data_IF_760712080875
#
_entry.id   IF_760712080875
#
_cell.length_a   1.000
_cell.length_b   1.000
_cell.length_c   1.000
_cell.angle_alpha   90.00
_cell.angle_beta   90.00
_cell.angle_gamma   90.00
#
_symmetry.space_group_name_H-M   'P 1'
#
loop_
_entity.id
_entity.type
_entity.pdbx_description
1 polymer ?
#
# COMPACT_ATOMS: atom_id res chain seq x y z
N UNK A 1 -1.68 -10.35 61.85
CA UNK A 1 -2.70 -10.03 60.62
C UNK A 1 -1.44 -10.46 59.79
N UNK A 2 -1.98 -11.62 58.57
CA UNK A 2 -0.96 -11.66 57.53
C UNK A 2 -1.22 -10.40 56.98
N UNK A 3 0.38 -10.28 56.19
CA UNK A 3 0.68 -9.37 55.12
C UNK A 3 -1.03 -9.13 53.89
N UNK A 4 -1.37 -8.33 53.67
CA UNK A 4 -2.30 -8.10 52.30
C UNK A 4 -1.35 -7.60 51.12
N UNK A 5 -0.92 -8.02 50.57
CA UNK A 5 -0.70 -7.88 49.21
C UNK A 5 -1.16 -6.69 47.96
N UNK A 6 -1.13 -5.51 47.51
CA UNK A 6 -2.33 -5.23 46.43
C UNK A 6 -0.69 -4.82 45.60
N UNK A 7 -1.59 -5.92 44.27
CA UNK A 7 -0.47 -5.56 42.67
C UNK A 7 -1.20 -4.28 42.12
N UNK A 8 -0.68 -2.98 41.40
CA UNK A 8 -1.28 -2.03 41.00
C UNK A 8 -0.50 -2.22 39.25
N UNK A 9 -1.17 -1.29 38.51
CA UNK A 9 -0.33 -0.80 37.60
C UNK A 9 0.03 0.54 37.58
N UNK A 10 1.41 1.29 36.97
CA UNK A 10 1.32 2.39 37.27
C UNK A 10 2.41 2.65 36.28
N UNK A 11 2.53 3.39 35.32
CA UNK A 11 2.93 4.27 34.31
C UNK A 11 4.40 4.23 34.15
N UNK A 12 4.99 3.60 33.37
CA UNK A 12 6.56 4.08 33.33
C UNK A 12 7.08 5.39 33.04
N UNK A 13 8.05 5.88 33.60
CA UNK A 13 8.41 7.26 33.02
C UNK A 13 8.80 7.22 31.69
N UNK A 14 8.51 8.14 30.91
CA UNK A 14 8.96 8.26 29.24
C UNK A 14 10.18 7.70 29.08
N UNK A 15 11.30 8.02 30.11
CA UNK A 15 13.00 7.66 30.00
C UNK A 15 13.35 6.12 30.33
N UNK A 16 11.86 5.38 30.52
CA UNK A 16 12.07 3.98 30.94
C UNK A 16 11.54 2.93 29.95
N UNK A 17 11.05 3.85 29.06
CA UNK A 17 10.25 3.09 28.11
C UNK A 17 11.31 3.47 26.32
N UNK A 18 11.56 1.97 25.73
CA UNK A 18 12.47 2.06 25.05
C UNK A 18 12.38 2.58 23.76
N UNK A 19 13.14 3.37 23.27
CA UNK A 19 12.99 4.47 22.02
C UNK A 19 12.76 3.71 20.92
N UNK A 20 12.87 2.20 20.90
CA UNK A 20 12.93 1.45 19.36
C UNK A 20 11.45 1.28 19.10
N UNK A 21 10.64 1.04 20.21
CA UNK A 21 9.33 1.16 19.56
C UNK A 21 8.57 2.47 18.70
N UNK A 22 9.14 3.83 19.32
CA UNK A 22 8.88 4.92 18.31
C UNK A 22 9.75 5.11 17.51
N UNK A 23 11.13 4.42 17.07
CA UNK A 23 11.47 4.44 15.75
C UNK A 23 10.50 3.45 14.90
N UNK A 24 10.16 2.29 15.59
CA UNK A 24 9.79 1.05 14.67
C UNK A 24 8.45 1.77 14.11
N UNK A 25 7.82 2.07 15.09
CA UNK A 25 6.36 3.21 14.40
C UNK A 25 6.29 3.90 13.15
N UNK A 26 7.75 4.94 13.31
CA UNK A 26 7.93 5.73 12.71
C UNK A 26 8.23 5.78 10.82
N UNK A 27 9.30 4.79 11.06
CA UNK A 27 9.98 3.87 10.08
C UNK A 27 8.60 3.41 9.20
N UNK A 28 7.99 2.70 10.00
CA UNK A 28 6.45 2.10 9.33
C UNK A 28 5.86 2.77 8.50
N UNK A 29 5.08 3.91 9.39
CA UNK A 29 4.61 4.77 8.71
C UNK A 29 5.17 6.26 7.70
N UNK A 30 6.52 6.11 7.47
CA UNK A 30 7.27 6.62 6.59
C UNK A 30 7.03 5.72 5.37
N UNK A 31 7.63 4.66 5.71
CA UNK A 31 7.34 3.63 4.40
C UNK A 31 5.98 3.42 3.88
N UNK A 32 4.88 3.08 4.87
CA UNK A 32 3.12 3.73 4.55
C UNK A 32 2.82 4.62 3.45
N UNK A 33 3.86 5.69 3.86
CA UNK A 33 3.73 6.99 3.03
C UNK A 33 4.12 6.90 1.77
N UNK A 34 5.92 6.54 1.70
CA UNK A 34 6.77 6.24 0.34
C UNK A 34 5.52 5.09 -0.49
N UNK A 35 5.29 4.50 0.02
CA UNK A 35 4.80 3.42 -0.76
C UNK A 35 3.13 3.91 -1.27
N UNK A 36 2.53 4.43 -0.13
CA UNK A 36 0.85 4.95 -0.67
C UNK A 36 0.56 6.14 -1.88
N UNK A 37 1.83 6.85 -1.75
CA UNK A 37 2.65 8.32 -2.62
C UNK A 37 2.82 7.67 -3.57
N UNK A 38 3.61 6.18 -3.91
CA UNK A 38 3.93 5.75 -5.28
C UNK A 38 2.70 5.40 -6.14
N UNK A 39 1.63 4.83 -5.38
CA UNK A 39 0.82 3.66 -5.39
C UNK A 39 -0.27 5.34 -6.44
N UNK A 40 -0.55 6.03 -5.35
CA UNK A 40 -1.38 7.62 -6.29
C UNK A 40 -0.74 7.94 -7.08
N UNK A 41 0.66 7.64 -7.19
CA UNK A 41 1.24 8.59 -8.55
C UNK A 41 1.05 7.94 -9.51
N UNK A 42 1.38 6.11 -9.28
CA UNK A 42 1.35 5.01 -10.62
C UNK A 42 -0.18 5.45 -11.00
N UNK A 43 -1.25 5.42 -10.34
CA UNK A 43 -2.79 5.60 -10.91
C UNK A 43 -3.01 6.84 -11.16
N UNK A 44 -2.39 7.66 -10.83
CA UNK A 44 -3.19 9.26 -11.50
C UNK A 44 -2.19 9.01 -12.65
N UNK A 45 -1.20 8.89 -13.12
CA UNK A 45 -0.33 8.50 -15.01
C UNK A 45 -1.10 7.96 -15.18
N UNK A 46 -1.86 6.46 -14.91
CA UNK A 46 -2.55 5.47 -15.73
C UNK A 46 -3.46 6.23 -16.11
N UNK A 47 -4.54 6.69 -14.72
CA UNK A 47 -5.90 7.68 -15.57
C UNK A 47 -5.62 8.40 -16.70
N UNK A 48 -4.67 9.38 -16.33
CA UNK A 48 -4.09 10.23 -17.41
C UNK A 48 -4.04 10.09 -18.82
N UNK A 49 -3.39 9.00 -19.04
CA UNK A 49 -3.10 8.00 -20.34
C UNK A 49 -4.54 7.90 -21.01
N UNK A 50 -5.55 7.94 -19.84
CA UNK A 50 -6.57 7.58 -20.73
C UNK A 50 -8.37 8.82 -20.51
N UNK A 51 -7.47 9.90 -20.25
CA UNK A 51 -8.47 11.29 -20.09
C UNK A 51 -9.15 11.20 -19.08
N UNK A 52 -8.64 10.37 -17.73
CA UNK A 52 -9.40 9.73 -16.76
C UNK A 52 -10.60 9.24 -17.00
N UNK A 53 -11.08 8.55 -17.71
CA UNK A 53 -11.68 7.61 -17.82
C UNK A 53 -10.88 6.19 -16.93
N UNK A 54 -12.40 5.65 -16.70
CA UNK A 54 -11.94 4.17 -15.75
C UNK A 54 -11.88 3.00 -16.64
N UNK A 55 -10.32 2.67 -16.69
CA UNK A 55 -9.97 1.46 -17.69
C UNK A 55 -10.23 0.24 -16.57
N UNK A 56 -10.53 0.27 -15.09
CA UNK A 56 -10.51 -1.28 -14.49
C UNK A 56 -11.94 -1.53 -15.27
N UNK A 57 -11.78 -2.96 -15.48
CA UNK A 57 -12.91 -3.39 -16.30
C UNK A 57 -13.39 -2.99 -17.50
N UNK A 58 -12.67 -1.96 -18.40
CA UNK A 58 -12.88 -1.32 -19.38
C UNK A 58 -13.14 -2.47 -20.56
N UNK A 59 -14.42 -2.26 -21.74
CA UNK A 59 -14.22 -3.07 -22.47
C UNK A 59 -13.70 -1.98 -23.90
N UNK A 60 -12.60 -2.74 -23.86
CA UNK A 60 -11.58 -1.90 -25.11
C UNK A 60 -11.96 -2.35 -26.61
N UNK A 61 -12.05 -1.48 -27.19
CA UNK A 61 -12.56 -1.57 -28.78
C UNK A 61 -11.12 -0.84 -29.42
N UNK A 62 -10.72 -1.93 -30.81
CA UNK A 62 -9.76 -1.16 -31.49
C UNK A 62 -9.90 -1.14 -32.87
N UNK A 63 -9.41 -0.24 -33.68
CA UNK A 63 -9.65 0.63 -34.86
C UNK A 63 -8.50 0.20 -35.77
N UNK A 64 -8.90 -0.35 -36.83
CA UNK A 64 -7.41 -0.72 -37.60
C UNK A 64 -7.79 -1.90 -39.00
N UNK A 65 -6.31 -2.07 -39.90
CA UNK A 65 -7.30 -3.23 -41.09
C UNK A 65 -7.15 -4.45 -40.89
N UNK A 66 -7.02 -4.96 -39.01
CA UNK A 66 -7.54 -6.35 -38.96
C UNK A 66 -8.18 -6.14 -37.44
N UNK A 67 -8.65 -4.99 -37.05
CA UNK A 67 -10.26 -5.13 -36.23
C UNK A 67 -11.30 -5.84 -36.65
N UNK A 68 -11.35 -7.08 -36.43
CA UNK A 68 -12.58 -7.87 -36.72
C UNK A 68 -12.61 -8.75 -35.79
N UNK A 69 -13.18 -7.80 -34.22
CA UNK A 69 -13.34 -8.30 -32.84
C UNK A 69 -14.66 -8.80 -33.06
N UNK A 70 -15.52 -9.54 -33.55
CA UNK A 70 -16.54 -10.57 -33.19
C UNK A 70 -16.57 -11.21 -31.69
N UNK A 71 -15.82 -10.42 -30.56
CA UNK A 71 -16.07 -11.13 -29.09
C UNK A 71 -17.48 -11.52 -28.52
N UNK A 72 -17.96 -12.12 -29.20
CA UNK A 72 -19.45 -12.77 -28.47
C UNK A 72 -18.57 -13.53 -27.60
N UNK A 73 -18.94 -13.53 -26.44
CA UNK A 73 -18.75 -14.45 -25.34
C UNK A 73 -19.91 -14.69 -24.93
N UNK A 74 -19.71 -16.06 -26.14
CA UNK A 74 -20.60 -16.93 -25.48
C UNK A 74 -20.14 -17.95 -24.29
N UNK A 75 -20.87 -18.18 -23.16
CA UNK A 75 -20.91 -18.82 -22.10
C UNK A 75 -21.24 -20.37 -22.19
N UNK A 76 -20.05 -21.22 -22.43
CA UNK A 76 -20.60 -22.99 -22.77
C UNK A 76 -20.13 -23.60 -21.69
N UNK A 77 -20.71 -24.55 -21.54
CA UNK A 77 -20.52 -25.75 -20.59
C UNK A 77 -19.83 -26.63 -21.27
N UNK A 78 -19.55 -27.88 -19.89
CA UNK A 78 -18.30 -28.99 -20.53
C UNK A 78 -19.39 -30.16 -21.34
N UNK A 79 -18.51 -30.12 -22.48
CA UNK A 79 -18.47 -31.95 -22.54
C UNK A 79 -17.80 -32.39 -23.86
N UNK A 80 -16.69 -33.57 -23.40
CA UNK A 80 -15.86 -34.33 -23.77
C UNK A 80 -16.35 -34.97 -25.77
N UNK A 81 -15.15 -34.77 -26.09
CA UNK A 81 -15.04 -36.03 -26.82
C UNK A 81 -14.07 -35.96 -28.01
N UNK A 82 -13.26 -36.61 -28.45
CA UNK A 82 -12.46 -37.07 -29.80
C UNK A 82 -12.30 -36.17 -30.68
N UNK A 83 -10.68 -37.08 -31.41
CA UNK A 83 -9.74 -36.47 -32.32
C UNK A 83 -10.18 -37.33 -33.61
N UNK A 84 -8.96 -37.28 -34.44
CA UNK A 84 -9.05 -36.66 -35.35
C UNK A 84 -8.92 -37.16 -37.00
N UNK A 85 -9.31 -36.57 -37.85
CA UNK A 85 -8.94 -37.13 -39.31
C UNK A 85 -9.27 -36.05 -40.55
N UNK A 86 -7.67 -36.52 -41.31
CA UNK A 86 -7.50 -35.89 -42.46
C UNK A 86 -7.75 -36.02 -43.46
N UNK A 87 -7.47 -34.46 -44.50
CA UNK A 87 -6.70 -34.82 -45.67
C UNK A 87 -6.19 -34.00 -46.31
N UNK A 88 -5.07 -33.67 -47.12
CA UNK A 88 -4.48 -33.00 -47.56
C UNK A 88 -4.63 -33.51 -49.44
N UNK A 89 -4.39 -32.57 -50.32
CA UNK A 89 -4.40 -32.91 -51.72
C UNK A 89 -3.79 -31.48 -52.34
N UNK A 90 -2.27 -31.53 -52.62
CA UNK A 90 -1.71 -30.95 -54.02
C UNK A 90 -2.71 -30.22 -54.96
N UNK A 91 -2.34 -28.79 -55.37
CA UNK A 91 -1.47 -28.50 -56.19
C UNK A 91 -1.49 -27.95 -57.79
N UNK A 92 -1.17 -26.67 -58.07
CA UNK A 92 -0.66 -26.40 -59.26
C UNK A 92 -0.22 -25.17 -59.28
N UNK A 93 1.14 -24.92 -60.00
CA UNK A 93 2.37 -23.86 -60.48
C UNK A 93 1.61 -23.69 -61.91
N UNK A 94 1.95 -22.32 -62.62
CA UNK A 94 3.03 -21.55 -62.52
C UNK A 94 1.71 -20.28 -63.00
N UNK A 95 1.87 -18.98 -63.33
CA UNK A 95 3.24 -18.34 -63.51
C UNK A 95 2.91 -16.72 -63.69
N UNK A 96 3.73 -15.83 -63.62
CA UNK A 96 4.19 -14.72 -63.06
C UNK A 96 4.25 -13.10 -63.15
N UNK A 97 3.74 -12.41 -62.70
CA UNK A 97 4.45 -10.94 -62.70
C UNK A 97 3.98 -9.85 -61.56
N UNK A 98 4.06 -9.80 -60.57
CA UNK A 98 4.87 -8.22 -59.89
C UNK A 98 5.84 -8.26 -59.13
N UNK A 99 6.56 -7.43 -59.51
CA UNK A 99 7.97 -6.92 -58.92
C UNK A 99 7.84 -6.23 -57.62
N UNK A 100 7.41 -6.91 -56.74
CA UNK A 100 7.23 -5.22 -55.89
C UNK A 100 8.87 -5.58 -55.10
N UNK A 101 9.09 -4.77 -54.83
CA UNK A 101 10.36 -4.04 -54.22
C UNK A 101 10.35 -4.23 -52.52
N UNK A 102 11.04 -5.29 -52.19
CA UNK A 102 11.57 -5.54 -51.00
C UNK A 102 12.53 -4.73 -50.39
N UNK A 103 11.50 -3.37 -50.26
CA UNK A 103 12.06 -2.14 -48.88
C UNK A 103 12.42 -2.28 -47.50
N UNK A 104 13.18 -2.64 -47.43
CA UNK A 104 14.08 -3.55 -46.20
C UNK A 104 14.67 -1.94 -45.29
N UNK A 105 13.84 -1.24 -44.70
CA UNK A 105 13.91 -0.02 -43.87
C UNK A 105 14.25 -0.33 -42.22
N UNK A 106 15.63 -0.54 -42.07
CA UNK A 106 16.33 -1.12 -40.74
C UNK A 106 15.95 -0.03 -40.07
N UNK A 107 15.17 0.44 -39.10
CA UNK A 107 15.01 1.11 -38.02
C UNK A 107 15.57 0.60 -36.92
N UNK A 108 17.17 1.12 -36.48
CA UNK A 108 18.32 1.36 -35.82
C UNK A 108 17.88 1.98 -34.81
N UNK A 109 17.01 2.18 -33.72
CA UNK A 109 17.00 2.99 -32.59
C UNK A 109 18.14 3.03 -31.26
N UNK A 110 19.02 3.64 -31.44
CA UNK A 110 20.57 3.56 -30.46
C UNK A 110 20.08 3.85 -29.62
N UNK A 111 19.51 2.84 -28.46
CA UNK A 111 19.58 3.18 -26.94
C UNK A 111 21.23 3.21 -26.81
N UNK A 112 21.40 4.61 -26.46
CA UNK A 112 23.02 4.07 -25.27
C UNK A 112 22.72 3.89 -24.07
N UNK A 113 23.03 2.37 -24.48
CA UNK A 113 24.12 1.16 -22.59
C UNK A 113 23.30 -0.18 -23.16
N UNK A 114 24.25 -0.61 -24.23
CA UNK A 114 24.82 -1.98 -24.58
C UNK A 114 23.69 -3.22 -23.94
N UNK A 115 22.55 -2.90 -24.51
CA UNK A 115 21.87 -4.55 -25.23
C UNK A 115 20.83 -3.84 -26.53
N UNK A 116 21.17 -4.40 -27.83
CA UNK A 116 20.89 -4.26 -28.41
C UNK A 116 19.76 -5.65 -28.74
N UNK A 117 18.20 -5.65 -28.52
CA UNK A 117 17.82 -6.87 -28.83
C UNK A 117 16.41 -6.13 -30.28
N UNK A 118 17.42 -6.85 -31.07
CA UNK A 118 17.13 -6.68 -32.60
C UNK A 118 15.37 -7.59 -32.35
N UNK A 119 14.72 -7.20 -32.39
CA UNK A 119 13.07 -7.46 -32.35
C UNK A 119 12.92 -7.66 -34.37
N UNK A 120 13.06 -8.72 -35.11
CA UNK A 120 12.12 -9.01 -36.24
C UNK A 120 10.51 -8.87 -35.86
N UNK A 121 10.35 -7.89 -35.83
CA UNK A 121 8.83 -7.93 -36.00
C UNK A 121 7.84 -7.52 -37.46
N UNK A 122 7.70 -8.67 -37.97
CA UNK A 122 7.05 -8.52 -39.09
C UNK A 122 5.44 -8.55 -38.98
N UNK A 123 5.08 -7.20 -38.31
CA UNK A 123 3.90 -7.00 -38.51
C UNK A 123 3.35 -5.02 -38.77
N UNK A 124 2.83 -5.21 -39.84
CA UNK A 124 2.32 -4.04 -40.34
C UNK A 124 0.97 -4.27 -39.69
N UNK A 125 0.76 -4.15 -38.51
CA UNK A 125 -0.35 -4.02 -37.38
C UNK A 125 -0.56 -2.46 -36.80
N UNK A 126 -1.04 -1.16 -37.42
CA UNK A 126 -1.81 -0.29 -36.97
C UNK A 126 -2.87 -0.21 -36.60
N UNK A 127 -2.87 -0.86 -35.21
CA UNK A 127 -4.46 -0.87 -33.91
C UNK A 127 -3.86 0.10 -33.88
N UNK A 128 -5.11 0.88 -33.42
CA UNK A 128 -5.06 2.23 -32.52
C UNK A 128 -6.27 1.79 -31.52
N UNK A 129 -6.12 2.21 -30.05
CA UNK A 129 -7.07 1.97 -29.39
C UNK A 129 -8.28 3.32 -29.55
N UNK A 130 -10.02 2.79 -29.78
CA UNK A 130 -10.52 4.07 -30.12
C UNK A 130 -11.27 4.21 -28.45
N UNK A 131 -11.06 5.48 -27.92
CA UNK A 131 -11.47 5.98 -26.68
C UNK A 131 -12.69 6.30 -27.04
N UNK A 132 -13.54 6.69 -27.63
CA UNK A 132 -14.79 7.02 -28.00
C UNK A 132 -15.97 5.66 -27.85
N UNK A 133 -15.25 4.38 -28.67
CA UNK A 133 -16.39 3.31 -28.88
C UNK A 133 -16.10 2.45 -27.47
N UNK A 134 -14.46 2.90 -26.59
CA UNK A 134 -14.30 1.86 -25.55
C UNK A 134 -15.31 2.23 -24.37
N UNK A 135 -15.59 1.10 -23.54
CA UNK A 135 -16.45 1.15 -22.90
C UNK A 135 -16.45 1.04 -21.60
N UNK A 136 -16.17 2.22 -21.21
CA UNK A 136 -15.74 2.29 -19.35
C UNK A 136 -16.38 1.91 -18.25
N UNK A 137 -15.38 1.50 -17.54
CA UNK A 137 -16.65 1.31 -16.34
C UNK A 137 -17.39 2.41 -15.62
N UNK A 138 -17.90 2.06 -14.11
CA UNK A 138 -18.18 3.35 -13.60
C UNK A 138 -17.48 3.52 -12.60
N UNK A 139 -16.94 5.21 -12.76
CA UNK A 139 -16.02 6.00 -12.14
C UNK A 139 -16.14 5.68 -10.21
N UNK A 140 -16.63 4.91 -9.74
CA UNK A 140 -17.16 4.48 -8.46
C UNK A 140 -15.87 4.03 -7.95
N UNK A 141 -15.93 2.69 -8.94
CA UNK A 141 -14.28 1.81 -9.10
C UNK A 141 -13.08 2.44 -9.29
N UNK A 142 -12.42 3.03 -9.95
CA UNK A 142 -11.50 3.75 -9.83
C UNK A 142 -11.47 5.20 -8.85
N UNK A 143 -12.93 5.84 -8.33
CA UNK A 143 -12.71 6.62 -7.37
C UNK A 143 -11.98 6.33 -6.05
N UNK A 144 -12.65 4.52 -5.85
CA UNK A 144 -12.26 4.34 -4.92
C UNK A 144 -10.88 3.96 -4.81
N UNK A 145 -10.17 3.12 -5.71
CA UNK A 145 -8.85 2.56 -6.10
C UNK A 145 -8.07 3.86 -5.84
N UNK A 146 -8.40 5.00 -6.44
CA UNK A 146 -7.17 6.12 -6.25
C UNK A 146 -7.67 6.41 -4.56
N UNK A 147 -8.70 7.12 -3.85
CA UNK A 147 -8.87 7.28 -2.70
C UNK A 147 -8.28 6.48 -1.80
N UNK A 148 -8.09 5.13 -1.95
CA UNK A 148 -7.51 4.45 -0.54
C UNK A 148 -6.00 4.88 -0.68
N UNK A 149 -5.19 4.93 -1.62
CA UNK A 149 -3.52 4.85 -1.27
C UNK A 149 -4.09 6.02 -1.09
N UNK A 150 -4.67 7.55 -1.40
CA UNK A 150 -4.54 8.70 -1.24
C UNK A 150 -4.84 8.66 0.74
N UNK A 151 -5.95 8.09 0.75
CA UNK A 151 -6.37 8.34 2.01
C UNK A 151 -5.07 7.79 3.31
N UNK A 152 -4.59 6.90 2.67
CA UNK A 152 -3.38 5.97 3.19
C UNK A 152 -2.19 7.23 3.48
N UNK A 153 -1.95 8.07 2.80
CA UNK A 153 -0.63 8.99 2.78
C UNK A 153 -1.04 10.20 3.41
N UNK A 154 -2.28 10.65 3.44
CA UNK A 154 -2.98 11.68 5.19
C UNK A 154 -2.70 10.86 6.10
N UNK A 155 -3.28 9.64 6.09
CA UNK A 155 -3.62 8.87 7.77
C UNK A 155 -2.51 8.67 8.36
N UNK A 156 -1.45 8.32 7.43
CA UNK A 156 0.17 8.44 7.72
C UNK A 156 1.03 8.97 7.94
N UNK A 157 0.55 10.20 7.36
CA UNK A 157 1.12 11.90 7.99
C UNK A 157 0.68 12.33 9.28
N UNK A 158 -0.52 12.26 9.77
CA UNK A 158 -1.36 12.59 10.44
C UNK A 158 -0.86 11.77 12.00
N UNK A 159 -1.21 10.20 11.91
CA UNK A 159 -0.31 9.63 12.95
C UNK A 159 1.11 9.15 13.23
N UNK A 160 1.90 9.53 11.86
CA UNK A 160 3.27 9.72 11.97
C UNK A 160 3.51 11.17 12.77
N UNK A 161 2.89 12.24 12.93
CA UNK A 161 3.32 13.92 13.48
C UNK A 161 2.92 13.34 14.75
N UNK A 162 1.46 12.73 15.40
CA UNK A 162 1.31 12.48 16.88
C UNK A 162 2.25 11.34 16.68
N UNK A 163 3.29 10.25 16.43
CA UNK A 163 3.57 9.89 17.25
C UNK A 163 5.05 10.68 17.14
N UNK A 164 5.49 11.43 16.42
CA UNK A 164 6.61 12.25 16.39
C UNK A 164 6.49 13.60 17.67
N UNK A 165 5.67 14.08 17.72
CA UNK A 165 5.27 15.15 18.96
C UNK A 165 5.11 14.16 19.98
N UNK A 166 4.51 13.47 20.13
CA UNK A 166 4.13 12.43 21.86
C UNK A 166 5.42 11.60 22.61
N UNK A 167 5.42 12.04 23.32
CA UNK A 167 6.06 11.37 24.45
C UNK A 167 6.45 9.58 23.93
N UNK A 168 7.77 8.91 24.39
CA UNK A 168 8.00 7.51 23.65
C UNK A 168 7.12 6.56 24.46
N UNK A 169 6.34 6.90 25.78
CA UNK A 169 5.19 5.58 26.34
C UNK A 169 4.55 6.44 27.61
N UNK A 170 4.07 6.09 28.07
CA UNK A 170 4.08 6.05 29.81
C UNK A 170 3.48 7.07 30.32
N UNK A 171 3.99 7.43 31.42
CA UNK A 171 3.92 8.93 31.71
C UNK A 171 4.56 9.75 31.07
N UNK A 172 4.33 10.64 30.24
CA UNK A 172 5.26 11.54 30.04
C UNK A 172 5.56 12.59 30.76
N UNK A 173 6.80 13.75 29.98
CA UNK A 173 6.93 14.63 31.06
C UNK A 173 5.93 15.56 30.95
N UNK A 174 6.05 16.59 32.33
CA UNK A 174 4.72 17.93 32.18
C UNK A 174 5.01 18.30 31.17
N UNK A 175 5.77 18.90 31.20
CA UNK A 175 6.71 19.93 29.54
C UNK A 175 5.84 19.31 27.97
N UNK A 176 5.26 17.77 27.85
CA UNK A 176 5.04 17.14 26.49
C UNK A 176 4.25 17.45 26.26
N UNK A 177 3.37 17.95 24.72
CA UNK A 177 2.42 18.23 24.27
C UNK A 177 1.14 17.15 24.63
N UNK A 178 1.74 16.37 24.78
CA UNK A 178 1.11 14.63 24.49
C UNK A 178 1.39 14.07 26.04
N UNK A 179 1.74 14.18 27.06
CA UNK A 179 2.36 13.50 27.87
C UNK A 179 1.48 11.88 28.04
N UNK A 180 0.17 11.56 27.83
CA UNK A 180 -0.23 10.25 28.55
C UNK A 180 -0.53 9.63 26.44
N UNK A 181 0.71 9.58 25.61
CA UNK A 181 0.49 8.86 24.55
C UNK A 181 -0.21 7.43 24.33
N UNK A 182 -0.03 6.73 25.50
CA UNK A 182 -0.81 5.47 25.12
C UNK A 182 -1.94 5.58 25.15
N UNK A 183 -2.87 6.39 25.49
CA UNK A 183 -4.24 6.44 25.60
C UNK A 183 -4.68 6.26 23.99
N UNK A 184 -3.95 7.10 22.84
CA UNK A 184 -4.12 7.15 21.37
C UNK A 184 -3.68 5.62 20.88
N UNK A 185 -3.08 4.76 21.70
CA UNK A 185 -2.65 3.45 21.09
C UNK A 185 -3.85 3.06 20.65
N UNK A 186 -4.79 2.60 21.44
CA UNK A 186 -6.16 1.93 20.79
C UNK A 186 -7.23 2.75 19.71
N UNK A 187 -6.98 3.70 19.45
CA UNK A 187 -7.63 4.18 18.91
C UNK A 187 -6.84 4.00 17.20
N UNK A 188 -5.31 4.28 17.34
CA UNK A 188 -5.33 3.68 16.71
C UNK A 188 -4.60 2.55 15.91
N UNK A 189 -4.75 1.80 16.94
CA UNK A 189 -4.63 0.49 16.62
C UNK A 189 -6.06 -0.08 15.79
N UNK A 190 -7.39 0.30 15.79
CA UNK A 190 -8.41 0.06 14.91
C UNK A 190 -8.12 0.85 14.42
N UNK A 191 -7.72 2.15 13.67
CA UNK A 191 -7.33 2.72 12.46
C UNK A 191 -6.44 2.09 11.42
N UNK A 192 -5.53 1.14 12.00
CA UNK A 192 -4.56 0.85 10.98
C UNK A 192 -5.11 -0.06 11.14
N UNK A 193 -6.00 -1.10 11.74
CA UNK A 193 -7.10 -2.60 11.47
C UNK A 193 -7.87 -1.83 9.96
N UNK A 194 -8.55 -0.96 10.19
CA UNK A 194 -9.32 -0.60 9.01
C UNK A 194 -8.94 -0.11 7.88
N UNK A 195 -7.50 0.44 7.75
CA UNK A 195 -6.65 1.02 6.68
C UNK A 195 -6.17 -0.34 6.10
N UNK A 196 -6.00 -1.16 6.84
CA UNK A 196 -5.44 -2.68 6.40
C UNK A 196 -6.27 -3.48 5.54
N UNK A 197 -8.02 -3.53 5.98
CA UNK A 197 -8.97 -3.97 5.18
C UNK A 197 -9.49 -3.03 4.15
N UNK A 198 -9.13 -1.70 4.59
CA UNK A 198 -9.38 -0.60 3.38
C UNK A 198 -8.64 -0.64 2.16
N UNK A 199 -7.34 -1.03 2.49
CA UNK A 199 -6.45 -0.83 1.62
C UNK A 199 -6.36 -2.46 0.43
N UNK A 200 -6.70 -3.18 1.52
CA UNK A 200 -6.51 -4.82 0.72
C UNK A 200 -7.63 -4.79 -0.28
N UNK A 201 -8.87 -4.45 0.47
CA UNK A 201 -10.22 -4.22 -0.75
C UNK A 201 -9.59 -3.81 -1.96
N UNK A 202 -8.76 -2.19 -2.04
CA UNK A 202 -8.87 -1.62 -2.91
C UNK A 202 -7.52 -2.52 -3.62
N UNK A 203 -6.80 -3.28 -3.18
CA UNK A 203 -5.53 -3.66 -4.09
C UNK A 203 -5.78 -5.22 -4.28
N UNK A 204 -7.16 -5.58 -4.54
CA UNK A 204 -8.09 -6.67 -5.17
C UNK A 204 -8.57 -5.97 -6.53
N UNK A 205 -9.13 -4.85 -6.28
CA UNK A 205 -9.61 -4.64 -7.46
C UNK A 205 -9.35 -3.70 -8.55
N UNK A 206 -7.42 -3.51 -7.74
CA UNK A 206 -6.96 -2.42 -8.98
C UNK A 206 -6.43 -3.66 -9.45
N UNK A 207 -5.60 -5.27 -8.92
CA UNK A 207 -5.29 -6.21 -9.44
C UNK A 207 -6.08 -7.27 -10.50
N UNK A 208 -7.53 -7.04 -10.16
CA UNK A 208 -8.28 -7.64 -10.85
C UNK A 208 -9.23 -6.64 -12.09
N UNK A 209 -9.10 -5.55 -11.87
CA UNK A 209 -9.72 -4.70 -12.66
C UNK A 209 -8.64 -4.32 -13.90
N UNK A 210 -7.18 -4.07 -13.55
CA UNK A 210 -6.23 -4.27 -14.66
C UNK A 210 -5.80 -5.25 -15.22
N UNK A 211 -5.91 -6.63 -14.20
CA UNK A 211 -5.75 -8.22 -14.88
C UNK A 211 -6.64 -8.04 -16.07
N UNK A 212 -7.97 -7.79 -16.08
CA UNK A 212 -8.89 -7.94 -16.92
C UNK A 212 -8.91 -7.11 -18.31
N UNK A 213 -8.38 -5.70 -17.97
CA UNK A 213 -7.85 -4.78 -19.08
C UNK A 213 -7.20 -5.64 -19.93
N UNK A 214 -5.68 -5.77 -19.38
CA UNK A 214 -4.73 -6.41 -20.10
C UNK A 214 -5.04 -7.58 -20.74
N UNK A 215 -5.50 -8.10 -20.00
CA UNK A 215 -5.93 -10.00 -21.19
C UNK A 215 -6.75 -9.43 -22.11
N UNK A 216 -7.47 -8.39 -22.02
CA UNK A 216 -7.93 -7.67 -23.87
C UNK A 216 -6.57 -7.82 -24.76
N UNK A 217 -5.74 -7.31 -24.76
CA UNK A 217 -4.52 -7.31 -25.56
C UNK A 217 -4.29 -8.61 -25.45
N UNK A 218 -4.45 -9.62 -25.47
CA UNK A 218 -3.88 -10.92 -25.82
C UNK A 218 -3.83 -11.25 -26.99
N UNK A 219 -4.76 -10.88 -27.86
CA UNK A 219 -4.81 -11.13 -29.08
C UNK A 219 -3.50 -10.59 -30.01
N UNK A 220 -3.41 -9.16 -29.15
CA UNK A 220 -2.44 -8.60 -29.55
C UNK A 220 -0.98 -8.80 -30.04
N UNK A 221 -0.52 -9.37 -28.46
CA UNK A 221 0.48 -9.09 -27.57
C UNK A 221 0.72 -10.63 -27.51
N UNK A 222 0.09 -11.74 -27.60
CA UNK A 222 0.19 -12.55 -26.86
C UNK A 222 0.36 -13.40 -25.91
N UNK A 223 0.36 -12.24 -24.95
CA UNK A 223 0.79 -12.31 -23.40
C UNK A 223 -1.00 -12.28 -22.65
N UNK A 224 -0.93 -12.90 -21.24
CA UNK A 224 -2.40 -13.05 -20.84
C UNK A 224 -2.14 -11.64 -19.46
N UNK A 225 -0.83 -10.83 -18.97
CA UNK A 225 -0.82 -10.48 -18.49
C UNK A 225 -0.39 -8.93 -19.13
N UNK A 226 -0.29 -7.66 -18.61
CA UNK A 226 0.09 -6.70 -18.53
C UNK A 226 1.93 -6.86 -18.85
N UNK A 227 2.32 -6.24 -20.31
CA UNK A 227 3.48 -6.78 -20.91
C UNK A 227 3.95 -5.32 -21.38
N UNK A 228 5.35 -5.11 -21.72
CA UNK A 228 6.06 -3.77 -22.43
C UNK A 228 5.50 -3.32 -23.54
N UNK A 229 4.79 -4.43 -24.72
CA UNK A 229 4.16 -4.39 -25.98
C UNK A 229 3.32 -3.27 -25.80
N UNK A 230 2.43 -3.68 -24.57
CA UNK A 230 1.53 -2.31 -24.69
C UNK A 230 1.39 -1.05 -24.52
N UNK A 231 2.53 -0.83 -24.13
CA UNK A 231 3.00 0.54 -23.89
C UNK A 231 3.27 1.35 -25.65
N UNK A 232 2.97 0.42 -26.81
CA UNK A 232 3.52 0.61 -28.33
C UNK A 232 1.42 0.79 -28.53
N UNK A 233 0.66 0.53 -28.07
CA UNK A 233 -0.97 0.69 -27.98
C UNK A 233 -1.00 2.53 -27.51
N UNK A 234 -0.49 2.87 -26.26
CA UNK A 234 -0.96 3.47 -25.38
C UNK A 234 -0.29 4.93 -25.65
N UNK A 235 1.00 4.63 -25.82
CA UNK A 235 2.00 5.95 -26.17
C UNK A 235 1.42 7.23 -26.83
N UNK A 236 0.23 6.94 -27.87
CA UNK A 236 -0.36 8.15 -28.38
C UNK A 236 -1.68 8.89 -28.14
N UNK A 237 -1.80 8.35 -26.74
CA UNK A 237 -3.09 9.31 -26.03
C UNK A 237 -2.36 10.56 -24.55
N UNK A 238 -0.90 10.66 -25.22
CA UNK A 238 -0.36 11.80 -24.26
C UNK A 238 0.50 12.80 -25.29
N UNK A 239 -1.42 13.80 -25.81
CA UNK A 239 -1.01 15.17 -25.94
C UNK A 239 -0.19 15.46 -25.65
N UNK A 240 1.04 16.13 -25.97
CA UNK A 240 1.70 17.65 -26.05
C UNK A 240 2.83 17.90 -24.49
N UNK A 241 2.71 16.56 -23.88
CA UNK A 241 4.00 16.68 -23.06
C UNK A 241 5.58 16.82 -23.48
N UNK A 242 5.70 17.80 -23.68
CA UNK A 242 7.72 17.84 -23.88
C UNK A 242 8.47 16.97 -22.86
N UNK A 243 7.99 15.70 -23.05
CA UNK A 243 9.02 14.58 -22.52
C UNK A 243 8.76 13.18 -22.83
N UNK A 244 9.19 12.10 -23.01
CA UNK A 244 9.32 10.95 -23.11
C UNK A 244 7.51 10.64 -22.67
N UNK A 245 6.33 9.74 -23.00
CA UNK A 245 5.84 9.92 -21.76
C UNK A 245 6.28 8.20 -20.78
N UNK A 246 5.86 8.29 -19.49
CA UNK A 246 6.11 7.14 -18.85
C UNK A 246 5.48 6.02 -19.33
N UNK A 247 6.23 4.82 -20.00
CA UNK A 247 5.17 3.65 -20.17
C UNK A 247 4.66 3.75 -19.21
N UNK A 248 3.19 2.99 -19.77
CA UNK A 248 1.82 2.58 -19.36
C UNK A 248 2.34 0.89 -18.29
N UNK A 249 3.21 0.26 -19.15
CA UNK A 249 3.49 -0.67 -18.01
C UNK A 249 4.46 -0.46 -17.00
N UNK A 250 5.57 0.75 -17.38
CA UNK A 250 6.23 1.25 -15.96
C UNK A 250 5.26 1.52 -14.70
N UNK A 251 4.31 2.13 -15.10
CA UNK A 251 3.27 2.50 -14.24
C UNK A 251 2.42 1.36 -13.40
N UNK A 252 1.81 0.40 -13.81
CA UNK A 252 1.63 -1.04 -14.13
C UNK A 252 2.45 -1.45 -12.47
N UNK A 253 3.54 -1.78 -13.24
CA UNK A 253 4.55 -2.55 -12.24
C UNK A 253 4.63 -1.98 -10.84
N UNK A 254 4.89 -0.57 -10.65
CA UNK A 254 5.12 0.55 -10.11
C UNK A 254 3.45 0.45 -8.91
N UNK A 255 2.65 0.64 -9.45
CA UNK A 255 1.12 0.64 -8.97
C UNK A 255 1.02 -0.49 -8.46
N UNK A 256 1.03 -1.85 -9.20
CA UNK A 256 0.96 -2.95 -8.73
C UNK A 256 1.45 -3.43 -7.40
N UNK A 257 3.23 -3.36 -6.84
CA UNK A 257 4.03 -3.55 -6.11
C UNK A 257 3.64 -2.41 -4.91
N UNK A 258 3.60 -1.24 -5.29
CA UNK A 258 2.79 -0.30 -3.79
C UNK A 258 1.59 -0.32 -3.41
N UNK A 259 0.55 -0.77 -4.33
CA UNK A 259 -0.69 -1.13 -3.67
C UNK A 259 -0.29 -2.08 -3.20
N UNK A 260 0.27 -3.50 -3.31
CA UNK A 260 0.44 -4.46 -2.80
C UNK A 260 0.53 -4.20 -1.11
N UNK A 261 2.11 -4.06 -1.66
CA UNK A 261 2.91 -3.34 0.16
C UNK A 261 2.01 -2.72 0.96
N UNK A 262 1.40 -1.89 0.65
CA UNK A 262 0.99 -0.83 1.42
C UNK A 262 -0.05 -1.75 2.42
N UNK A 263 -1.35 -2.49 2.17
CA UNK A 263 -2.03 -3.01 3.66
C UNK A 263 -0.95 -4.19 3.92
N UNK A 264 0.29 -4.54 3.71
CA UNK A 264 1.32 -5.21 4.17
C UNK A 264 1.76 -4.18 5.46
N UNK A 265 2.01 -3.31 5.26
CA UNK A 265 2.81 -2.13 6.00
C UNK A 265 1.69 -2.19 7.20
N UNK A 266 0.38 -1.41 6.79
CA UNK A 266 -0.67 -1.16 7.88
C UNK A 266 -0.59 -2.69 8.72
N UNK A 267 -0.67 -3.66 8.52
CA UNK A 267 -0.77 -4.57 9.22
C UNK A 267 0.25 -4.88 9.65
N UNK A 268 1.63 -4.83 9.66
CA UNK A 268 2.55 -4.58 10.39
C UNK A 268 2.28 -3.62 11.29
N UNK A 269 1.98 -2.46 10.66
CA UNK A 269 2.03 -1.30 11.55
C UNK A 269 1.12 -1.69 13.12
N UNK A 270 -0.25 -2.72 12.84
CA UNK A 270 -1.42 -2.89 13.44
C UNK A 270 -0.85 -3.90 14.37
N UNK A 271 -0.01 -4.73 13.82
CA UNK A 271 0.76 -6.07 14.62
C UNK A 271 1.76 -4.68 15.79
N UNK A 272 2.05 -4.56 15.42
CA UNK A 272 3.44 -3.45 16.15
C UNK A 272 2.44 -3.17 17.49
N UNK A 273 1.05 -2.08 17.40
CA UNK A 273 0.29 -1.54 18.35
C UNK A 273 0.03 -2.59 19.62
N UNK A 274 -0.24 -3.49 18.91
CA UNK A 274 -0.56 -4.64 19.22
C UNK A 274 -0.11 -5.62 20.60
N UNK A 275 1.72 -5.77 19.90
CA UNK A 275 2.72 -6.45 20.71
C UNK A 275 3.22 -5.35 21.78
N UNK A 276 2.99 -3.68 21.52
CA UNK A 276 3.12 -2.78 22.21
C UNK A 276 2.14 -3.30 23.94
N UNK A 277 0.95 -3.12 23.38
CA UNK A 277 -0.35 -3.94 24.68
C UNK A 277 0.31 -4.80 25.14
N UNK A 278 0.85 -5.89 24.31
CA UNK A 278 0.70 -7.37 25.09
C UNK A 278 1.93 -6.85 26.24
N UNK A 279 2.63 -6.99 25.73
CA UNK A 279 4.17 -6.39 25.82
C UNK A 279 4.24 -5.10 27.35
N UNK A 280 2.93 -5.19 27.58
CA UNK A 280 2.81 -3.85 28.52
C UNK A 280 4.05 -2.63 28.52
N UNK A 281 4.49 -2.15 27.20
CA UNK A 281 5.39 -1.49 27.09
C UNK A 281 5.35 -0.07 27.86
N UNK A 282 4.50 0.01 28.36
CA UNK A 282 3.96 1.49 28.64
C UNK A 282 3.45 1.69 30.29
N UNK A 283 3.50 0.40 30.61
CA UNK A 283 2.71 -0.10 32.23
C UNK A 283 4.24 -0.75 32.91
N UNK A 284 4.11 -0.72 34.17
CA UNK A 284 4.94 -1.00 35.40
C UNK A 284 4.14 -1.72 36.30
N UNK A 285 4.12 -2.87 37.09
CA UNK A 285 3.45 -3.27 37.60
C UNK A 285 4.23 -3.36 38.76
N UNK A 286 3.56 -3.12 39.73
CA UNK A 286 4.20 -2.48 41.64
C UNK A 286 3.12 -3.76 42.57
N UNK A 287 3.82 -3.68 43.60
CA UNK A 287 3.68 -4.57 44.67
C UNK A 287 3.78 -4.24 45.77
N UNK A 288 2.78 -3.69 46.24
CA UNK A 288 2.74 -2.91 47.62
C UNK A 288 2.27 -3.87 49.10
N UNK A 289 3.39 -3.62 49.45
CA UNK A 289 2.97 -4.21 51.08
C UNK A 289 2.41 -3.08 52.08
N UNK A 290 0.89 -3.49 52.49
CA UNK A 290 0.53 -2.48 53.53
C UNK A 290 0.82 -3.83 54.82
N UNK A 291 1.60 -2.49 55.43
CA UNK A 291 1.93 -3.53 56.77
C UNK A 291 0.69 -2.44 57.72
N UNK A 292 0.39 -3.30 58.09
CA UNK A 292 -1.24 -2.64 59.56
C UNK A 292 -0.24 -1.94 60.23
N UNK A 293 -1.31 -0.91 60.53
CA UNK A 293 -0.60 0.55 61.44
C UNK A 293 -0.41 0.52 63.03
N UNK A 294 -0.29 -0.89 63.04
CA UNK A 294 -0.63 -1.03 64.81
C UNK A 294 0.69 -1.43 65.21
N UNK A 295 1.46 -0.97 64.64
CA UNK A 295 3.14 -0.77 65.52
C UNK A 295 3.58 0.45 65.40
N UNK A 296 3.10 1.86 65.13
CA UNK A 296 4.07 3.14 65.22
C UNK A 296 3.46 4.14 66.19
N UNK A 297 2.52 3.57 67.17
CA UNK A 297 1.98 4.40 68.60
C UNK A 297 3.07 4.09 69.83
N UNK A 298 4.18 3.29 69.90
CA UNK A 298 4.99 3.28 71.04
C UNK A 298 6.62 3.05 70.56
N UNK A 299 6.83 4.10 69.92
CA UNK A 299 8.04 4.80 70.59
C UNK A 299 8.78 6.25 69.90
N UNK A 300 7.78 6.93 70.95
CA UNK A 300 8.62 8.22 71.02
C UNK A 300 8.31 9.13 72.52
N UNK A 301 9.12 8.57 73.29
CA UNK A 301 9.43 8.93 74.60
C UNK A 301 10.22 10.03 74.46
N UNK A 302 10.84 10.68 73.10
CA UNK A 302 11.98 11.79 72.97
C UNK A 302 11.35 13.01 72.89
N UNK A 303 9.81 13.03 73.06
CA UNK A 303 9.20 14.79 72.74
C UNK A 303 8.69 15.28 74.77
N UNK A 304 8.71 14.05 75.11
CA UNK A 304 8.37 14.70 76.66
C UNK A 304 9.32 15.41 77.30
N UNK A 305 10.92 14.56 76.81
CA UNK A 305 12.05 15.38 77.10
C UNK A 305 12.41 16.58 77.11
N UNK A 306 11.94 17.31 75.54
CA UNK A 306 12.22 18.53 75.41
C UNK A 306 11.28 19.53 76.18
N UNK A 307 10.14 19.01 75.89
CA UNK A 307 8.75 20.02 76.94
C UNK A 307 9.13 20.53 78.42
N UNK A 308 9.95 19.43 78.94
CA UNK A 308 10.87 19.61 80.47
C UNK A 308 11.37 20.69 80.33
N UNK A 309 12.50 20.35 79.50
CA UNK A 309 13.74 21.53 79.64
C UNK A 309 13.00 22.83 78.96
N UNK A 310 11.99 23.05 78.50
CA UNK A 310 11.76 24.28 77.94
C UNK A 310 10.64 24.94 78.74
N UNK A 311 10.19 24.48 79.89
CA UNK A 311 9.19 25.01 81.12
C UNK A 311 9.81 25.19 82.39
N UNK A 312 11.45 25.22 82.57
CA UNK A 312 12.31 25.42 83.19
C UNK A 312 13.39 26.65 83.06
N UNK A 313 13.44 26.32 81.61
CA UNK A 313 14.03 28.30 81.38
C UNK A 313 13.25 29.38 81.19
N UNK A 314 11.93 28.99 81.86
CA UNK A 314 11.05 30.30 81.55
C UNK A 314 10.52 30.86 83.28
N UNK A 315 11.61 30.12 83.87
CA UNK A 315 11.17 30.33 85.62
C UNK A 315 12.61 30.88 86.24
N UNK A 316 13.50 31.53 85.56
CA UNK A 316 14.10 32.22 85.75
C UNK A 316 14.56 33.37 85.17
#
# INVERSE_FOLDING_TARGET
>A
MKPRHYVHMGMKKAEEVSKIWKAAHLTVFTLILLSSAAATKSMFEILDMYEFNCIIYAKIQFQGPHAIVNSSYGIFEDTASDEPKSNSTSSKTHDPNETEHLGRELTEYKWDRNYSISFISNVNNSGFLNLRRTVFATILMCDLMLFAPLASVVIAILLGVIMLIGSRGGAGNPGDIFPEIWICTYPILGLCGFMTFFCFVSSNLFQSGLGAFCLQYHHLTKYKWCNPGMDHYTIQFTPEFKGPPAPFYRNYILGTMSIIITPILWLIQATLFLLRIIFLVDFKVYLTKIQPRDKEVKKTPAIAKVATKLMEHKRN
#
